data_IF_436323523581
#
_entry.id   IF_436323523581
#
_cell.length_a   1.000
_cell.length_b   1.000
_cell.length_c   1.000
_cell.angle_alpha   90.00
_cell.angle_beta   90.00
_cell.angle_gamma   90.00
#
_symmetry.space_group_name_H-M   'P 1'
#
loop_
_entity.id
_entity.type
_entity.pdbx_description
1 polymer ?
#
# COMPACT_ATOMS: atom_id res chain seq x y z
N UNK A 1 1.89 1.19 35.04
CA UNK A 1 1.89 0.05 34.57
C UNK A 1 1.84 -0.83 33.42
N UNK A 2 2.27 -1.19 32.59
CA UNK A 2 3.25 -1.06 31.01
C UNK A 2 1.68 -1.91 30.42
N UNK A 3 1.01 -1.49 29.40
CA UNK A 3 0.17 -1.95 28.94
C UNK A 3 0.54 -3.62 28.38
N UNK A 4 -0.30 -4.65 28.82
CA UNK A 4 -0.69 -5.90 28.20
C UNK A 4 -1.59 -6.23 27.68
N UNK A 5 -1.12 -7.17 26.14
CA UNK A 5 -2.40 -7.53 25.53
C UNK A 5 -1.94 -8.23 24.17
N UNK A 6 -2.75 -8.39 23.09
CA UNK A 6 -2.94 -8.53 22.02
C UNK A 6 -2.91 -7.65 21.51
N UNK A 7 -1.68 -7.19 20.40
CA UNK A 7 -1.48 -6.28 19.52
C UNK A 7 -1.59 -6.87 18.06
N UNK A 8 -2.86 -6.08 17.18
CA UNK A 8 -2.27 -6.38 15.42
C UNK A 8 -1.38 -4.85 14.90
N UNK A 9 0.22 -5.54 14.56
CA UNK A 9 0.33 -4.25 13.80
C UNK A 9 0.11 -4.60 12.13
N UNK A 10 -0.31 -3.43 11.73
CA UNK A 10 -1.02 -3.27 10.23
C UNK A 10 0.31 -2.76 9.43
N UNK A 11 0.98 -3.04 8.53
CA UNK A 11 2.27 -2.47 7.64
C UNK A 11 1.57 -2.30 6.30
N UNK A 12 1.21 -1.29 5.32
CA UNK A 12 0.38 -1.66 4.13
C UNK A 12 1.67 -0.38 3.47
N UNK A 13 2.55 -0.96 2.98
CA UNK A 13 4.00 -0.07 2.17
C UNK A 13 3.48 -0.22 0.40
N UNK A 14 4.74 0.45 -0.02
CA UNK A 14 4.34 0.43 -1.75
C UNK A 14 3.86 -0.72 -2.18
N UNK A 15 4.70 -1.82 -2.02
CA UNK A 15 4.54 -2.89 -2.80
C UNK A 15 3.87 -4.16 -2.15
N UNK A 16 3.90 -4.12 -0.80
CA UNK A 16 3.80 -5.49 0.25
C UNK A 16 2.53 -4.92 1.38
N UNK A 17 1.94 -5.36 1.38
CA UNK A 17 1.02 -5.57 2.60
C UNK A 17 1.24 -7.02 3.84
N UNK A 18 1.24 -6.72 4.91
CA UNK A 18 1.86 -7.19 5.89
C UNK A 18 1.52 -6.90 7.78
N UNK A 19 0.97 -7.74 7.85
CA UNK A 19 -0.02 -7.88 9.47
C UNK A 19 0.70 -9.08 10.10
N UNK A 20 1.02 -8.79 11.17
CA UNK A 20 1.66 -9.33 12.67
C UNK A 20 0.35 -9.47 13.88
N UNK A 21 0.15 -10.60 14.62
CA UNK A 21 -0.15 -10.34 15.61
C UNK A 21 0.74 -10.78 16.99
N UNK A 22 0.42 -9.85 17.59
CA UNK A 22 2.13 -10.08 18.78
C UNK A 22 1.36 -9.65 19.91
N UNK A 23 1.70 -10.39 21.01
CA UNK A 23 1.25 -10.14 22.53
C UNK A 23 2.76 -10.00 23.14
N UNK A 24 2.13 -8.52 23.76
CA UNK A 24 2.62 -7.62 25.42
C UNK A 24 2.58 -8.33 26.36
N UNK A 25 3.60 -9.12 27.08
CA UNK A 25 3.36 -9.70 28.41
C UNK A 25 5.09 -9.51 28.59
N UNK A 26 4.84 -9.04 30.09
CA UNK A 26 6.02 -8.57 30.97
C UNK A 26 7.00 -7.52 30.80
N UNK A 27 6.66 -6.79 29.42
CA UNK A 27 7.65 -5.56 28.54
C UNK A 27 8.11 -6.75 27.57
N UNK A 28 8.04 -7.96 27.33
CA UNK A 28 8.31 -8.74 26.01
C UNK A 28 7.41 -8.91 24.91
N UNK A 29 8.08 -8.63 24.03
CA UNK A 29 6.73 -9.02 22.21
C UNK A 29 6.87 -10.27 21.92
N UNK A 30 6.07 -10.95 21.88
CA UNK A 30 5.75 -12.57 21.30
C UNK A 30 5.04 -12.34 20.07
N UNK A 31 5.20 -12.49 19.03
CA UNK A 31 5.18 -12.95 18.14
C UNK A 31 4.10 -14.25 18.07
N UNK A 32 2.57 -14.33 18.06
CA UNK A 32 2.08 -15.10 17.32
C UNK A 32 1.56 -15.72 16.31
N UNK A 33 1.45 -14.83 15.46
CA UNK A 33 1.11 -14.87 13.87
C UNK A 33 1.71 -13.70 12.95
N UNK A 34 2.12 -14.14 11.85
CA UNK A 34 2.62 -13.02 10.88
C UNK A 34 1.77 -13.53 9.66
N UNK A 35 1.23 -12.68 8.62
CA UNK A 35 0.70 -12.88 7.23
C UNK A 35 0.59 -11.34 6.26
N UNK A 36 0.17 -11.75 5.28
CA UNK A 36 0.48 -10.81 4.14
C UNK A 36 0.41 -11.24 3.10
N UNK A 37 0.54 -10.32 2.11
CA UNK A 37 0.09 -10.31 0.67
C UNK A 37 1.90 -9.48 0.28
N UNK A 38 2.59 -10.41 0.01
CA UNK A 38 3.72 -9.69 -0.93
C UNK A 38 4.06 -8.65 -1.97
N UNK A 39 2.45 -9.24 -2.79
CA UNK A 39 1.90 -7.97 -4.44
C UNK A 39 0.74 -7.56 -3.75
N UNK A 40 0.49 -6.45 -2.75
CA UNK A 40 -0.11 -5.66 -2.68
C UNK A 40 0.14 -4.47 -2.16
N UNK A 41 0.37 -3.42 -2.20
CA UNK A 41 0.66 -2.08 -1.21
C UNK A 41 0.80 -1.21 -2.55
N UNK A 42 0.11 0.11 -1.79
CA UNK A 42 0.35 1.62 -2.69
C UNK A 42 0.35 1.65 -3.97
N UNK A 43 1.22 0.85 -4.75
CA UNK A 43 1.50 0.99 -6.25
C UNK A 43 0.59 0.65 -6.77
N UNK A 44 -0.51 -0.63 -6.71
CA UNK A 44 -1.82 -0.87 -6.90
C UNK A 44 -2.94 -0.16 -7.05
N UNK A 45 -2.89 0.61 -5.82
CA UNK A 45 -3.83 2.21 -6.02
C UNK A 45 -3.18 2.99 -7.06
N UNK A 46 -1.57 2.90 -7.32
CA UNK A 46 -1.26 3.91 -8.10
C UNK A 46 -1.82 3.65 -9.64
N UNK A 47 -2.04 1.98 -9.66
CA UNK A 47 -1.86 1.69 -11.40
C UNK A 47 -3.39 1.90 -11.36
N UNK A 48 -3.96 1.36 -10.40
CA UNK A 48 -5.96 1.35 -10.35
C UNK A 48 -6.07 3.18 -10.73
N UNK A 49 -5.84 4.25 -9.98
CA UNK A 49 -5.56 5.40 -10.35
C UNK A 49 -5.29 6.20 -11.48
N UNK A 50 -4.12 5.32 -12.04
CA UNK A 50 -3.42 5.96 -13.79
C UNK A 50 -4.77 5.51 -14.66
N UNK A 51 -4.88 3.84 -14.47
CA UNK A 51 -6.03 3.34 -15.56
C UNK A 51 -7.23 4.15 -15.60
N UNK A 52 -7.86 4.56 -14.17
CA UNK A 52 -9.13 5.74 -14.07
C UNK A 52 -9.04 6.80 -15.04
N UNK A 53 -7.47 7.86 -14.90
CA UNK A 53 -7.16 9.03 -15.69
C UNK A 53 -6.66 8.60 -16.51
N UNK A 54 -6.19 7.63 -17.33
CA UNK A 54 -6.03 7.48 -18.73
C UNK A 54 -7.33 7.44 -19.71
N UNK A 55 -8.26 6.49 -18.81
CA UNK A 55 -10.03 6.34 -19.34
C UNK A 55 -10.05 7.68 -19.15
N UNK A 56 -10.25 8.38 -17.93
CA UNK A 56 -11.15 9.73 -18.33
C UNK A 56 -10.47 10.88 -18.84
N UNK A 57 -9.61 10.99 -19.77
CA UNK A 57 -8.68 11.67 -20.38
C UNK A 57 -8.63 11.23 -21.73
N UNK A 58 -9.52 9.99 -21.94
CA UNK A 58 -9.71 9.58 -23.58
C UNK A 58 -8.34 8.67 -23.98
N UNK A 59 -7.33 8.56 -23.44
CA UNK A 59 -5.98 7.74 -23.64
C UNK A 59 -6.26 6.34 -23.87
N UNK A 60 -5.48 6.00 -25.53
CA UNK A 60 -5.76 4.67 -25.41
C UNK A 60 -3.68 3.99 -25.62
N UNK A 61 -3.65 2.78 -24.99
CA UNK A 61 -2.68 1.87 -25.30
C UNK A 61 -2.43 1.33 -26.49
N UNK A 62 -1.25 1.17 -26.59
CA UNK A 62 -0.16 1.37 -25.85
C UNK A 62 0.47 2.72 -25.90
N UNK A 63 0.78 3.61 -24.85
CA UNK A 63 1.22 4.69 -24.29
C UNK A 63 2.83 4.30 -23.86
N UNK A 64 3.55 5.84 -24.71
CA UNK A 64 5.13 5.79 -24.91
C UNK A 64 5.81 5.14 -23.36
N UNK A 65 6.73 4.90 -22.79
CA UNK A 65 7.06 4.60 -21.57
C UNK A 65 7.04 6.02 -20.97
N UNK A 66 7.61 6.99 -21.48
CA UNK A 66 7.53 8.77 -20.79
C UNK A 66 5.69 8.33 -20.25
N UNK A 67 5.18 9.15 -21.39
CA UNK A 67 3.79 9.19 -20.86
C UNK A 67 3.15 7.80 -19.60
N UNK A 68 3.67 6.96 -19.98
CA UNK A 68 3.11 5.85 -18.72
C UNK A 68 3.82 6.52 -17.60
N UNK A 69 5.13 6.60 -17.46
CA UNK A 69 5.79 7.37 -16.06
C UNK A 69 5.08 8.39 -15.83
N UNK A 70 4.92 9.07 -16.62
CA UNK A 70 4.16 10.94 -16.65
C UNK A 70 3.07 10.36 -15.69
N UNK A 71 1.91 9.45 -16.76
CA UNK A 71 0.83 9.16 -15.84
C UNK A 71 0.94 8.82 -14.38
N UNK A 72 1.47 7.63 -14.13
CA UNK A 72 1.63 7.08 -12.95
C UNK A 72 2.61 8.27 -11.75
N UNK A 73 3.17 9.46 -11.83
CA UNK A 73 3.51 10.10 -11.44
C UNK A 73 2.27 11.12 -10.52
N UNK A 74 1.82 11.07 -11.90
CA UNK A 74 0.34 12.08 -11.21
C UNK A 74 -0.72 11.08 -10.31
N UNK A 75 -0.53 9.83 -10.82
CA UNK A 75 -1.73 9.13 -9.76
C UNK A 75 -1.13 9.26 -8.53
N UNK A 76 0.20 8.56 -8.26
CA UNK A 76 1.04 8.84 -7.13
C UNK A 76 0.89 10.09 -6.34
N UNK A 77 1.22 11.34 -6.97
CA UNK A 77 0.78 12.74 -6.34
C UNK A 77 -0.65 12.67 -5.88
N UNK A 78 -2.12 12.74 -6.70
CA UNK A 78 -2.95 12.48 -6.49
C UNK A 78 -3.37 11.42 -5.59
N UNK A 79 -3.07 10.36 -5.10
CA UNK A 79 -3.45 9.81 -4.50
C UNK A 79 -2.90 10.29 -2.98
N UNK A 80 -1.56 10.55 -2.78
CA UNK A 80 -1.10 11.30 -1.42
C UNK A 80 -2.08 12.74 -1.17
N UNK A 81 -2.38 13.30 -2.36
CA UNK A 81 -3.15 14.52 -2.14
C UNK A 81 -4.60 14.55 -1.59
N UNK A 82 -5.20 12.99 -1.70
CA UNK A 82 -6.65 13.21 -1.43
C UNK A 82 -6.50 12.01 0.06
N UNK A 83 -5.22 11.48 0.53
CA UNK A 83 -5.24 10.69 2.01
C UNK A 83 -5.37 11.81 3.17
#
# INVERSE_FOLDING_TARGET
>A
SGQEGVIAVYDLGGGTFDISILRLSKGVFEVLATGGDSALGGDDFDHLLADYLMEQAGLEAPLSAEKNRALLNIATATKIAFS
#
